data_IF_212224847111
#
_entry.id   IF_212224847111
#
_cell.length_a   1.000
_cell.length_b   1.000
_cell.length_c   1.000
_cell.angle_alpha   90.00
_cell.angle_beta   90.00
_cell.angle_gamma   90.00
#
_symmetry.space_group_name_H-M   'P 1'
#
loop_
_entity.id
_entity.type
_entity.pdbx_description
1 polymer ?
#
# COMPACT_ATOMS: atom_id res chain seq x y z
N UNK A 1 -12.56 -50.46 -9.72
CA UNK A 1 -12.97 -49.80 -8.57
C UNK A 1 -11.81 -48.92 -8.02
N UNK A 2 -10.88 -49.28 -7.90
CA UNK A 2 -10.01 -48.08 -7.50
C UNK A 2 -9.88 -46.94 -8.20
N UNK A 3 -9.93 -46.59 -9.83
CA UNK A 3 -9.95 -45.81 -10.67
C UNK A 3 -11.00 -44.86 -10.47
N UNK A 4 -12.25 -45.26 -10.45
CA UNK A 4 -13.06 -44.46 -10.14
C UNK A 4 -13.21 -43.90 -8.79
N UNK A 5 -12.71 -43.97 -7.26
CA UNK A 5 -12.15 -43.80 -6.43
C UNK A 5 -11.65 -42.12 -6.22
N UNK A 6 -10.17 -42.85 -7.15
CA UNK A 6 -9.59 -41.41 -7.57
C UNK A 6 -10.27 -40.43 -7.87
N UNK A 7 -10.52 -40.84 -9.40
CA UNK A 7 -11.49 -39.13 -9.85
C UNK A 7 -12.21 -38.89 -9.00
N UNK A 8 -12.83 -39.27 -7.88
CA UNK A 8 -14.14 -38.38 -7.39
C UNK A 8 -13.24 -37.77 -6.39
N UNK A 9 -12.03 -38.43 -5.64
CA UNK A 9 -11.10 -37.90 -4.58
C UNK A 9 -10.70 -36.70 -5.47
N UNK A 10 -10.33 -36.65 -6.44
CA UNK A 10 -9.81 -35.31 -7.44
C UNK A 10 -10.80 -34.09 -7.31
N UNK A 11 -11.79 -34.85 -7.31
CA UNK A 11 -12.89 -33.86 -7.77
C UNK A 11 -13.67 -33.17 -6.67
N UNK A 12 -13.55 -33.94 -5.63
CA UNK A 12 -13.66 -33.26 -3.95
C UNK A 12 -12.43 -32.66 -3.95
N UNK A 13 -10.95 -32.72 -4.19
CA UNK A 13 -10.61 -31.77 -3.32
C UNK A 13 -9.81 -30.64 -4.63
N UNK A 14 -10.46 -31.09 -5.42
CA UNK A 14 -10.70 -29.10 -6.93
C UNK A 14 -11.71 -28.34 -5.90
N UNK A 15 -13.04 -29.24 -5.47
CA UNK A 15 -14.18 -28.54 -5.41
C UNK A 15 -13.23 -28.23 -3.85
N UNK A 16 -13.35 -28.74 -2.89
CA UNK A 16 -12.36 -27.32 -1.74
C UNK A 16 -11.28 -26.61 -1.80
N UNK A 17 -10.83 -27.13 -2.78
CA UNK A 17 -9.70 -25.99 -3.04
C UNK A 17 -10.19 -24.67 -3.96
N UNK A 18 -11.37 -24.47 -4.41
CA UNK A 18 -12.29 -23.36 -5.16
C UNK A 18 -13.06 -22.48 -3.99
N UNK A 19 -13.48 -23.58 -3.26
CA UNK A 19 -13.97 -22.86 -1.95
C UNK A 19 -12.83 -22.07 -1.02
N UNK A 20 -12.15 -22.72 -0.78
CA UNK A 20 -11.04 -22.20 0.46
C UNK A 20 -10.06 -20.68 -0.61
N UNK A 21 -9.68 -21.30 -1.99
CA UNK A 21 -9.90 -19.53 -2.34
C UNK A 21 -11.01 -18.42 -2.47
N UNK A 22 -11.63 -18.75 -2.57
CA UNK A 22 -13.46 -18.52 -2.67
C UNK A 22 -12.86 -17.71 -1.66
N UNK A 23 -13.13 -18.30 -0.28
CA UNK A 23 -12.98 -17.33 0.90
C UNK A 23 -12.07 -16.65 1.31
N UNK A 24 -10.77 -17.30 1.08
CA UNK A 24 -9.57 -16.10 0.75
C UNK A 24 -9.96 -15.12 0.39
N UNK A 25 -10.48 -14.79 -0.61
CA UNK A 25 -10.55 -13.89 -2.02
C UNK A 25 -11.47 -13.00 -1.02
N UNK A 26 -12.98 -13.34 -0.47
CA UNK A 26 -13.80 -12.57 0.02
C UNK A 26 -13.15 -12.08 1.41
N UNK A 27 -12.19 -12.69 2.41
CA UNK A 27 -11.71 -11.90 3.18
C UNK A 27 -10.76 -11.33 2.96
N UNK A 28 -9.65 -11.37 1.52
CA UNK A 28 -9.22 -9.57 1.20
C UNK A 28 -10.13 -8.58 0.75
N UNK A 29 -11.06 -9.06 0.27
CA UNK A 29 -12.16 -7.61 0.09
C UNK A 29 -12.37 -7.03 0.96
N UNK A 30 -13.30 -8.19 2.00
CA UNK A 30 -13.48 -7.09 3.37
C UNK A 30 -12.51 -6.73 4.37
N UNK A 31 -11.14 -6.66 3.54
CA UNK A 31 -9.85 -5.93 3.87
C UNK A 31 -9.59 -4.92 3.48
N UNK A 32 -10.24 -4.60 2.62
CA UNK A 32 -10.10 -2.95 2.06
C UNK A 32 -11.21 -2.28 2.02
N UNK A 33 -10.15 -1.05 2.86
CA UNK A 33 -11.23 -0.04 3.10
C UNK A 33 -12.54 1.11 2.05
N UNK A 34 -13.63 0.75 3.07
CA UNK A 34 -14.52 1.89 1.93
C UNK A 34 -13.76 3.28 1.90
N UNK A 35 -13.72 3.91 0.99
CA UNK A 35 -12.97 5.36 0.94
C UNK A 35 -14.17 6.34 1.67
N UNK A 36 -15.76 5.97 1.71
CA UNK A 36 -16.62 6.83 2.40
C UNK A 36 -16.53 7.16 4.15
N UNK A 37 -16.36 6.55 4.66
CA UNK A 37 -15.95 6.52 6.15
C UNK A 37 -13.99 6.83 6.87
N UNK A 38 -13.01 7.62 5.31
CA UNK A 38 -12.28 8.14 6.61
C UNK A 38 -12.45 9.42 6.65
N UNK A 39 -13.02 9.96 7.98
CA UNK A 39 -13.35 10.90 8.58
C UNK A 39 -11.85 11.52 8.73
N UNK A 40 -11.64 12.80 8.61
CA UNK A 40 -10.40 13.65 8.40
C UNK A 40 -9.97 13.86 9.82
N UNK A 41 -9.99 12.76 10.49
CA UNK A 41 -9.19 13.30 12.04
C UNK A 41 -7.66 13.07 11.41
N UNK A 42 -6.83 13.85 11.20
CA UNK A 42 -5.25 14.19 11.29
C UNK A 42 -5.03 13.42 12.42
N UNK A 43 -4.80 11.75 11.76
CA UNK A 43 -3.44 11.05 12.95
C UNK A 43 -2.46 12.03 13.10
N UNK A 44 -1.97 12.51 13.90
CA UNK A 44 -0.85 12.60 14.59
C UNK A 44 0.07 11.55 14.64
N UNK A 45 0.79 11.86 13.19
CA UNK A 45 1.85 10.92 13.49
C UNK A 45 3.44 11.31 13.32
N UNK A 46 4.32 10.80 13.66
CA UNK A 46 5.73 11.50 13.67
C UNK A 46 6.27 11.37 12.04
N UNK A 47 5.65 10.36 11.08
CA UNK A 47 6.18 10.80 9.47
C UNK A 47 5.44 9.90 8.93
N UNK A 48 4.94 10.74 7.59
CA UNK A 48 4.39 9.99 6.33
C UNK A 48 5.10 9.11 5.23
N UNK A 49 4.65 8.17 4.81
CA UNK A 49 5.07 7.09 4.14
C UNK A 49 4.09 7.17 2.74
N UNK A 50 4.69 7.78 1.57
CA UNK A 50 3.75 7.43 0.27
C UNK A 50 4.52 6.34 -0.09
N UNK A 51 3.72 5.52 -1.13
CA UNK A 51 3.97 4.68 -1.51
C UNK A 51 3.89 4.62 -3.23
N UNK A 52 4.49 4.81 -3.62
CA UNK A 52 4.33 5.29 -5.19
C UNK A 52 3.73 4.00 -6.13
N UNK A 53 3.38 4.11 -7.49
CA UNK A 53 2.61 3.50 -8.50
C UNK A 53 1.23 3.74 -8.89
N UNK A 54 0.32 4.22 -8.37
CA UNK A 54 -0.80 4.77 -8.61
C UNK A 54 -0.57 6.54 -8.77
N UNK A 55 -1.57 7.24 -9.37
CA UNK A 55 -2.03 8.81 -9.32
C UNK A 55 -2.00 9.42 -7.99
N UNK A 56 -2.20 10.50 -8.16
CA UNK A 56 -2.62 10.95 -6.66
C UNK A 56 -2.12 10.67 -5.08
N UNK A 57 -1.29 9.58 -4.76
CA UNK A 57 -1.10 9.23 -4.08
C UNK A 57 0.32 10.10 -3.24
N UNK A 58 1.11 10.73 -4.62
CA UNK A 58 1.96 12.08 -3.60
C UNK A 58 1.89 13.11 -3.45
N UNK A 59 0.64 13.32 -4.23
CA UNK A 59 0.00 14.86 -4.07
C UNK A 59 -1.02 14.86 -2.79
N UNK A 60 -1.60 13.61 -2.46
CA UNK A 60 -2.19 13.36 -1.26
C UNK A 60 -1.05 13.20 0.26
N UNK A 61 -0.13 12.78 0.36
CA UNK A 61 0.91 12.58 1.03
C UNK A 61 1.33 14.11 1.70
N UNK A 62 1.64 15.40 0.31
CA UNK A 62 1.80 16.24 0.38
C UNK A 62 0.57 17.53 1.25
N UNK A 63 -0.14 17.21 0.78
CA UNK A 63 -1.33 17.84 1.32
C UNK A 63 -1.53 17.37 2.80
N UNK A 64 -1.15 15.97 2.78
CA UNK A 64 -1.17 16.05 4.78
C UNK A 64 -0.01 16.76 5.30
N UNK A 65 1.16 16.47 4.30
CA UNK A 65 2.26 17.47 5.50
C UNK A 65 2.09 19.03 5.21
N UNK A 66 1.62 19.36 4.55
CA UNK A 66 1.43 21.14 4.30
C UNK A 66 0.23 21.16 5.74
N UNK A 67 -0.63 20.32 6.35
CA UNK A 67 -1.42 20.33 6.94
C UNK A 67 -0.51 20.04 8.72
N UNK A 68 0.59 19.20 8.59
CA UNK A 68 1.15 18.71 9.44
C UNK A 68 3.01 18.98 9.89
N UNK A 69 2.95 20.50 9.66
CA UNK A 69 4.54 20.82 9.14
C UNK A 69 5.77 20.28 9.83
N UNK A 70 5.36 19.97 11.29
CA UNK A 70 6.55 19.38 11.89
C UNK A 70 6.38 17.74 11.63
N UNK A 71 5.87 17.32 10.32
CA UNK A 71 6.34 16.10 10.15
C UNK A 71 7.22 15.79 8.75
N UNK A 72 8.14 14.50 8.91
CA UNK A 72 8.38 14.08 7.72
C UNK A 72 7.44 13.65 6.83
N UNK A 73 7.79 13.14 5.48
CA UNK A 73 7.45 12.68 4.09
C UNK A 73 8.38 12.05 3.80
N UNK A 74 8.11 10.30 3.23
CA UNK A 74 9.14 9.72 2.82
C UNK A 74 8.43 9.17 1.53
N UNK A 75 9.25 9.43 0.23
CA UNK A 75 8.29 8.68 -1.11
C UNK A 75 8.78 7.82 -1.60
N UNK A 76 8.64 6.49 -0.82
CA UNK A 76 9.12 5.37 -1.30
C UNK A 76 8.42 4.40 -2.84
N UNK A 77 9.74 4.05 -2.87
CA UNK A 77 9.60 2.74 -4.58
C UNK A 77 9.80 4.19 -5.51
N UNK A 78 10.47 4.91 -5.60
CA UNK A 78 10.86 5.98 -6.86
C UNK A 78 11.22 4.80 -7.73
N UNK A 79 10.99 4.97 -9.33
CA UNK A 79 11.98 4.91 -10.12
C UNK A 79 13.45 5.66 -10.13
N UNK A 80 14.52 4.62 -10.07
CA UNK A 80 16.03 4.79 -10.00
C UNK A 80 16.51 6.04 -11.49
N UNK A 81 15.24 5.54 -12.09
CA UNK A 81 15.74 6.57 -13.45
C UNK A 81 15.33 8.61 -13.65
N UNK A 82 14.40 8.29 -12.36
CA UNK A 82 13.86 9.93 -12.12
C UNK A 82 14.71 10.69 -11.22
N UNK A 83 15.38 11.72 -11.80
CA UNK A 83 15.93 12.81 -10.48
C UNK A 83 14.97 13.06 -9.44
N UNK A 84 15.34 13.62 -8.42
CA UNK A 84 14.53 13.82 -7.48
C UNK A 84 13.74 15.61 -8.04
N UNK A 85 14.88 16.11 -9.04
CA UNK A 85 14.52 17.46 -9.22
C UNK A 85 13.49 17.44 -10.26
N UNK A 86 13.34 16.46 -10.99
CA UNK A 86 12.28 15.85 -11.70
C UNK A 86 10.95 15.83 -11.57
N UNK A 87 11.13 14.95 -9.91
CA UNK A 87 9.41 15.13 -9.39
C UNK A 87 9.24 16.04 -8.56
N UNK A 88 10.74 16.94 -7.56
CA UNK A 88 10.03 18.26 -7.55
C UNK A 88 9.32 19.28 -8.66
N UNK A 89 9.65 18.97 -9.75
CA UNK A 89 9.06 20.12 -10.61
C UNK A 89 7.67 19.83 -10.81
N UNK A 90 7.15 18.47 -10.73
CA UNK A 90 5.87 17.71 -10.93
C UNK A 90 5.00 18.31 -10.00
N UNK A 91 5.46 18.09 -8.10
CA UNK A 91 4.35 18.29 -7.43
C UNK A 91 4.95 20.00 -6.51
N UNK A 92 5.72 20.51 -7.32
CA UNK A 92 6.46 21.67 -6.54
C UNK A 92 5.34 23.08 -6.83
N UNK A 93 4.22 23.08 -7.16
CA UNK A 93 3.86 24.01 -8.06
C UNK A 93 3.34 25.64 -7.20
N UNK A 94 3.71 25.64 -5.91
CA UNK A 94 3.78 26.79 -5.23
C UNK A 94 5.36 26.59 -4.03
N UNK A 95 5.38 27.62 -3.60
CA UNK A 95 6.32 28.25 -2.63
C UNK A 95 6.41 27.20 -1.49
N UNK A 96 5.66 27.01 -0.78
CA UNK A 96 5.36 26.58 0.43
C UNK A 96 5.80 24.77 -0.03
N UNK A 97 5.52 24.25 -0.65
CA UNK A 97 5.44 23.02 -1.57
C UNK A 97 7.22 22.89 -1.66
N UNK A 98 7.67 23.59 -2.18
CA UNK A 98 8.85 24.11 -2.76
C UNK A 98 10.24 23.38 -1.42
N UNK A 99 9.42 24.45 -0.29
CA UNK A 99 9.96 24.59 0.85
C UNK A 99 10.05 23.40 1.29
N UNK A 100 8.79 22.35 1.39
CA UNK A 100 8.73 21.24 2.20
C UNK A 100 9.73 20.39 1.07
N UNK A 101 9.91 20.22 0.18
CA UNK A 101 11.03 19.25 -0.45
C UNK A 101 12.25 19.87 -0.80
N UNK A 102 12.29 20.86 0.30
CA UNK A 102 14.00 21.01 0.66
C UNK A 102 14.59 20.84 2.00
N UNK A 103 13.25 20.36 3.07
CA UNK A 103 13.40 20.20 4.64
C UNK A 103 13.28 19.01 4.51
N UNK A 104 12.02 18.35 4.53
CA UNK A 104 10.79 17.28 5.32
C UNK A 104 10.82 16.63 4.29
N UNK A 105 10.92 16.41 2.70
CA UNK A 105 10.55 14.84 2.06
C UNK A 105 11.89 14.39 1.28
N UNK A 106 12.03 13.11 1.96
CA UNK A 106 13.09 12.02 1.63
C UNK A 106 12.36 11.58 0.15
N UNK A 107 13.50 10.62 -0.59
CA UNK A 107 13.16 9.77 -1.12
C UNK A 107 13.81 8.35 -0.89
N UNK A 108 13.01 7.03 -1.52
CA UNK A 108 13.62 6.05 -1.62
C UNK A 108 13.68 5.60 -2.76
N UNK A 109 14.57 5.04 -3.26
CA UNK A 109 14.83 4.35 -4.90
C UNK A 109 15.39 3.54 -4.66
N UNK A 110 15.85 2.64 -3.77
CA UNK A 110 16.13 1.00 -3.65
C UNK A 110 14.97 0.33 -3.36
N UNK A 111 13.97 0.62 -3.31
CA UNK A 111 12.54 -0.29 -3.29
C UNK A 111 11.94 -0.59 -4.34
N UNK A 112 11.66 -1.96 -4.86
CA UNK A 112 11.24 -2.20 -6.22
C UNK A 112 10.24 -3.22 -5.88
N UNK A 113 9.72 -3.12 -4.64
CA UNK A 113 8.42 -4.22 -4.31
C UNK A 113 7.90 -3.23 -3.17
N UNK A 114 6.96 -4.19 -2.83
CA UNK A 114 6.19 -3.82 -1.02
C UNK A 114 6.97 -4.47 0.57
N UNK A 115 7.80 -5.06 0.18
CA UNK A 115 8.54 -6.23 0.94
C UNK A 115 9.44 -4.86 1.21
N UNK A 116 10.50 -4.71 0.43
CA UNK A 116 11.45 -3.63 0.51
C UNK A 116 10.82 -1.78 0.93
N UNK A 117 9.40 -1.54 0.34
CA UNK A 117 9.48 -0.51 0.33
C UNK A 117 9.40 -0.25 2.49
N UNK A 118 8.48 -1.61 2.66
CA UNK A 118 8.26 -1.66 4.25
C UNK A 118 9.95 -1.76 5.27
N UNK A 119 10.57 -2.41 4.52
CA UNK A 119 12.21 -2.45 5.23
C UNK A 119 12.64 -1.20 5.20
N UNK A 120 12.62 -0.25 3.79
CA UNK A 120 13.24 1.11 4.54
C UNK A 120 12.80 2.00 4.82
N UNK A 121 11.16 2.49 4.77
CA UNK A 121 10.67 2.91 5.62
C UNK A 121 11.06 2.74 7.14
N UNK A 122 11.26 1.31 7.49
CA UNK A 122 11.41 0.85 8.88
C UNK A 122 13.22 1.48 9.23
N UNK A 123 13.86 1.29 8.44
CA UNK A 123 15.20 2.11 8.48
C UNK A 123 15.00 3.64 8.40
N UNK A 124 14.64 4.03 7.52
CA UNK A 124 14.23 5.63 7.59
C UNK A 124 13.47 6.26 8.76
N UNK A 125 12.43 5.44 9.51
CA UNK A 125 11.99 6.06 10.66
C UNK A 125 12.50 5.74 11.54
N UNK A 126 13.55 4.39 11.96
CA UNK A 126 14.57 4.23 13.32
C UNK A 126 15.71 5.48 13.11
N UNK A 127 15.78 5.73 11.56
CA UNK A 127 17.65 6.67 11.77
C UNK A 127 16.73 7.98 12.30
N UNK A 128 15.61 8.22 11.90
CA UNK A 128 14.69 9.42 12.57
C UNK A 128 14.20 9.88 13.67
N UNK A 129 13.89 8.41 14.46
CA UNK A 129 13.37 8.26 15.79
C UNK A 129 11.94 8.21 15.35
N UNK A 130 11.28 8.36 14.61
CA UNK A 130 9.62 8.48 14.22
C UNK A 130 8.88 6.92 14.98
N UNK A 131 8.23 7.36 16.05
CA UNK A 131 7.66 6.06 16.36
C UNK A 131 6.53 5.52 15.83
N UNK A 132 5.42 6.43 15.48
CA UNK A 132 3.94 6.16 14.52
C UNK A 132 4.44 6.79 12.86
N UNK A 133 3.69 6.25 12.08
CA UNK A 133 3.60 6.60 10.73
C UNK A 133 1.89 6.44 9.99
N UNK A 134 1.79 7.55 8.94
CA UNK A 134 1.07 7.26 8.16
C UNK A 134 1.20 6.91 6.65
N UNK A 135 0.74 5.62 6.38
CA UNK A 135 0.94 4.60 5.10
C UNK A 135 -0.16 5.44 4.04
N UNK A 136 0.34 6.15 3.11
CA UNK A 136 -0.40 6.58 2.24
C UNK A 136 -0.34 6.25 0.98
N UNK A 137 -1.57 4.70 0.35
CA UNK A 137 -1.50 4.15 -0.87
C UNK A 137 -2.83 3.68 -1.24
N UNK A 138 -3.16 3.40 -2.20
CA UNK A 138 -4.43 2.91 -2.67
C UNK A 138 -5.06 2.09 -1.96
N UNK A 139 -6.32 2.02 -2.02
CA UNK A 139 -7.51 1.05 -0.97
C UNK A 139 -7.38 -0.07 -1.01
N UNK A 140 -7.59 -0.80 -2.72
CA UNK A 140 -7.06 -1.95 -3.00
C UNK A 140 -5.32 -2.74 -2.68
N UNK A 141 -4.72 -1.80 -2.52
CA UNK A 141 -2.97 -2.08 -1.97
C UNK A 141 -3.08 -2.18 -0.46
N UNK A 142 -3.73 -1.75 0.04
CA UNK A 142 -3.83 -1.69 2.06
C UNK A 142 -4.23 -3.42 2.53
N UNK A 143 -4.65 -4.02 2.15
CA UNK A 143 -4.23 -5.65 2.96
C UNK A 143 -3.01 -5.91 2.71
N UNK A 144 -2.40 -5.83 1.21
CA UNK A 144 -0.99 -6.42 1.42
C UNK A 144 -0.07 -5.61 1.81
N UNK A 145 0.10 -4.46 2.07
CA UNK A 145 0.57 -3.35 2.60
C UNK A 145 0.56 -3.41 4.23
N UNK A 146 -0.26 -3.57 4.85
CA UNK A 146 -0.50 -3.96 6.21
C UNK A 146 0.12 -5.19 6.88
N UNK A 147 0.05 -6.56 5.68
CA UNK A 147 0.94 -7.47 6.00
C UNK A 147 2.64 -7.26 5.97
N UNK A 148 3.10 -6.96 4.56
CA UNK A 148 4.40 -6.53 4.28
C UNK A 148 4.65 -5.61 6.06
N UNK A 149 4.12 -4.48 5.97
CA UNK A 149 4.87 -3.73 7.20
C UNK A 149 4.54 -4.33 8.75
N UNK A 150 3.34 -5.69 9.35
CA UNK A 150 3.67 -6.23 9.64
C UNK A 150 4.79 -7.16 10.22
N UNK A 151 5.93 -7.11 9.06
CA UNK A 151 7.64 -7.29 9.34
C UNK A 151 8.27 -6.88 10.38
N UNK A 152 8.07 -5.57 10.77
CA UNK A 152 8.89 -4.61 10.94
C UNK A 152 8.62 -3.79 12.02
N UNK A 153 7.01 -3.14 11.65
CA UNK A 153 6.60 -2.34 12.68
C UNK A 153 5.33 -3.15 13.44
N UNK A 154 5.37 -2.98 14.83
CA UNK A 154 4.01 -2.90 15.79
C UNK A 154 3.16 -2.51 14.90
N UNK A 155 1.55 -3.38 15.37
CA UNK A 155 0.59 -2.68 15.09
C UNK A 155 0.37 -1.79 15.12
N UNK A 156 0.42 -0.61 16.37
CA UNK A 156 -0.14 0.42 16.89
C UNK A 156 0.56 1.74 16.36
N UNK A 157 1.83 1.30 15.76
CA UNK A 157 2.72 2.22 15.11
C UNK A 157 1.99 2.64 13.83
N UNK A 158 1.50 1.95 13.26
CA UNK A 158 0.59 2.54 11.72
C UNK A 158 -0.52 2.85 11.85
N UNK A 159 -0.87 3.25 10.60
CA UNK A 159 -1.93 4.71 10.61
C UNK A 159 -1.95 4.47 8.48
N UNK A 160 -3.12 4.33 7.95
CA UNK A 160 -3.43 4.00 6.52
C UNK A 160 -3.62 5.02 6.24
N UNK A 161 -4.27 5.30 5.31
CA UNK A 161 -5.17 6.47 4.18
C UNK A 161 -4.98 5.87 3.35
N UNK A 162 -6.00 5.35 2.83
CA UNK A 162 -6.42 5.30 1.22
C UNK A 162 -6.63 6.51 0.47
N UNK A 163 -5.69 6.54 -0.77
CA UNK A 163 -6.57 7.15 -2.18
C UNK A 163 -7.50 6.24 -2.97
N UNK A 164 -8.18 7.84 -2.78
CA UNK A 164 -9.10 6.80 -4.13
C UNK A 164 -7.92 7.39 -5.68
N UNK A 165 -8.59 5.88 -6.07
CA UNK A 165 -7.84 6.16 -7.52
C UNK A 165 -9.16 6.91 -8.22
N UNK A 166 -8.78 8.00 -9.04
CA UNK A 166 -9.53 9.02 -9.74
C UNK A 166 -10.51 7.81 -10.50
N UNK A 167 -11.93 8.46 -10.37
CA UNK A 167 -12.95 7.85 -11.16
C UNK A 167 -13.00 8.99 -12.21
N UNK A 168 -12.72 8.51 -13.41
CA UNK A 168 -13.34 9.00 -14.21
C UNK A 168 -14.90 8.89 -14.32
N UNK A 169 -15.80 9.57 -14.14
CA UNK A 169 -16.89 10.61 -13.88
C UNK A 169 -18.49 9.31 -13.93
N UNK A 170 -18.19 8.24 -14.29
CA UNK A 170 -19.17 7.44 -14.17
C UNK A 170 -19.01 6.11 -13.08
N UNK A 171 -20.08 6.08 -12.17
CA UNK A 171 -20.44 5.18 -10.81
C UNK A 171 -20.36 3.82 -11.34
N UNK A 172 -18.95 3.26 -12.31
CA UNK A 172 -19.16 2.01 -12.61
C UNK A 172 -17.49 1.71 -12.41
N UNK A 173 -17.53 0.32 -11.80
CA UNK A 173 -16.72 -0.44 -11.31
C UNK A 173 -15.76 -0.64 -12.54
N UNK A 174 -15.17 0.07 -12.99
CA UNK A 174 -14.11 -0.08 -14.29
C UNK A 174 -13.44 -1.46 -14.58
N UNK A 175 -13.54 -1.93 -15.64
CA UNK A 175 -13.14 -2.89 -15.74
C UNK A 175 -11.25 -3.51 -15.12
N UNK A 176 -10.65 -1.95 -15.49
CA UNK A 176 -9.31 -1.65 -14.72
C UNK A 176 -8.90 -1.63 -13.13
N UNK A 177 -10.16 -0.74 -12.59
CA UNK A 177 -10.14 -1.59 -11.06
C UNK A 177 -10.68 -3.02 -10.93
N UNK A 178 -10.96 -3.76 -11.59
CA UNK A 178 -11.36 -4.96 -11.28
C UNK A 178 -10.01 -5.51 -11.02
N UNK A 179 -8.96 -5.34 -12.69
CA UNK A 179 -8.32 -6.02 -12.73
C UNK A 179 -7.12 -5.57 -11.70
N UNK A 180 -7.02 -4.61 -11.51
CA UNK A 180 -5.90 -4.04 -10.11
C UNK A 180 -6.64 -4.44 -8.88
N UNK A 181 -7.75 -4.97 -8.81
CA UNK A 181 -8.16 -5.53 -7.69
C UNK A 181 -7.80 -7.58 -7.65
N UNK A 182 -7.53 -8.00 -8.85
CA UNK A 182 -7.01 -9.40 -8.83
C UNK A 182 -5.54 -9.35 -8.85
N UNK A 183 -4.95 -8.55 -10.01
CA UNK A 183 -3.25 -9.03 -9.30
C UNK A 183 -2.53 -8.49 -7.98
N UNK A 184 -3.79 -7.70 -7.50
CA UNK A 184 -3.47 -7.14 -6.29
C UNK A 184 -3.65 -8.52 -5.01
N UNK A 185 -4.66 -8.91 -4.99
CA UNK A 185 -4.95 -10.33 -4.39
C UNK A 185 -4.05 -11.02 -4.89
N UNK A 186 -3.23 -11.40 -5.90
CA UNK A 186 -2.47 -12.69 -6.51
C UNK A 186 -1.10 -12.46 -5.15
N UNK A 187 -0.73 -10.91 -5.40
CA UNK A 187 0.43 -10.58 -4.54
C UNK A 187 0.78 -10.74 -3.36
N UNK A 188 -0.84 -10.72 -2.23
CA UNK A 188 -1.82 -10.50 -1.48
C UNK A 188 -1.04 -11.92 -1.04
N UNK A 189 -2.00 -13.15 -1.94
CA UNK A 189 -1.59 -14.35 -1.79
C UNK A 189 -0.54 -15.21 -1.56
N UNK A 190 0.73 -14.34 -2.10
CA UNK A 190 1.75 -15.08 -2.10
C UNK A 190 2.55 -14.38 -0.82
N UNK A 191 2.11 -13.22 -0.47
CA UNK A 191 2.74 -12.34 0.50
C UNK A 191 2.26 -13.46 1.66
N UNK A 192 0.92 -13.81 1.86
CA UNK A 192 0.44 -14.59 3.11
C UNK A 192 1.06 -15.78 3.28
N UNK A 193 1.52 -16.62 2.34
CA UNK A 193 2.09 -17.80 1.71
C UNK A 193 3.70 -17.87 2.57
N UNK A 194 3.67 -16.64 2.57
CA UNK A 194 5.36 -16.51 2.58
C UNK A 194 5.63 -16.19 3.94
N UNK A 195 4.37 -15.88 5.19
CA UNK A 195 4.04 -15.95 6.13
C UNK A 195 4.25 -17.01 6.59
N UNK A 196 3.74 -18.05 6.25
CA UNK A 196 3.91 -19.48 6.94
C UNK A 196 4.92 -20.35 6.27
N UNK A 197 5.85 -20.40 5.56
CA UNK A 197 6.47 -21.10 5.37
C UNK A 197 8.35 -20.28 5.40
N UNK A 198 8.24 -19.06 6.34
CA UNK A 198 9.35 -18.50 7.54
C UNK A 198 10.80 -18.39 6.52
N UNK A 199 10.27 -17.86 5.24
CA UNK A 199 11.65 -18.05 4.23
C UNK A 199 11.79 -16.64 4.21
#
# INVERSE_FOLDING_TARGET
MIHQINKKILYISFFLMIILVTVHFTYYLSQIPSTTNQNNTFINTDGIVVLTGDKNRISEGINILKKNSNQRLLISGVNKKISNSAIKSLYANDTETRQLFNCCIDFDKISTNTFENSREAYFWARDRQLKTLLIVTSNYHIPRVKLEFSRFFQKDSLYYKSVKVAKNDKSDISIEMIRKIIFEYIKYLRTSLSFLVKI
#
